data_IF_355900206059
#
_entry.id   IF_355900206059
#
_cell.length_a   1.000
_cell.length_b   1.000
_cell.length_c   1.000
_cell.angle_alpha   90.00
_cell.angle_beta   90.00
_cell.angle_gamma   90.00
#
_symmetry.space_group_name_H-M   'P 1'
#
loop_
_entity.id
_entity.type
_entity.pdbx_description
1 polymer ?
#
# COMPACT_ATOMS: atom_id res chain seq x y z
N UNK A 1 -8.59 3.75 -4.42
CA UNK A 1 -8.61 5.44 -4.78
C UNK A 1 -8.02 5.64 -5.88
N UNK A 2 -7.17 5.30 -6.40
CA UNK A 2 -6.58 5.59 -8.07
C UNK A 2 -7.17 4.49 -8.77
N UNK A 3 -7.61 4.71 -10.16
CA UNK A 3 -8.04 3.97 -11.37
C UNK A 3 -6.91 3.05 -12.04
N UNK A 4 -7.44 1.64 -12.23
CA UNK A 4 -6.29 0.62 -12.23
C UNK A 4 -5.22 1.05 -13.39
N UNK A 5 -5.80 1.81 -14.70
CA UNK A 5 -4.61 2.37 -15.70
C UNK A 5 -3.94 3.39 -15.12
N UNK A 6 -4.18 3.79 -14.23
CA UNK A 6 -2.90 5.18 -13.49
C UNK A 6 -1.98 4.05 -12.79
N UNK A 7 -2.45 3.40 -12.20
CA UNK A 7 -1.78 2.43 -10.99
C UNK A 7 -0.62 1.23 -11.91
N UNK A 8 -1.29 1.14 -13.18
CA UNK A 8 -0.61 0.25 -14.20
C UNK A 8 0.34 0.76 -15.08
N UNK A 9 0.11 2.15 -15.48
CA UNK A 9 1.04 3.19 -15.82
C UNK A 9 2.06 3.97 -15.04
N UNK A 10 2.01 3.72 -13.27
CA UNK A 10 3.44 4.04 -12.60
C UNK A 10 4.24 2.60 -12.43
N UNK A 11 3.29 1.47 -12.47
CA UNK A 11 4.53 0.34 -12.63
C UNK A 11 4.89 0.18 -13.90
N UNK A 12 4.43 0.82 -14.80
CA UNK A 12 5.55 0.64 -15.65
C UNK A 12 6.57 1.72 -16.55
N UNK A 13 6.60 3.00 -15.28
CA UNK A 13 7.30 3.70 -15.24
C UNK A 13 8.31 3.28 -14.47
N UNK A 14 8.21 3.02 -13.30
CA UNK A 14 9.04 2.03 -12.43
C UNK A 14 10.00 1.34 -12.88
N UNK A 15 9.35 0.17 -13.75
CA UNK A 15 10.00 -0.98 -14.26
C UNK A 15 10.42 -0.46 -15.68
N UNK A 16 10.23 0.15 -16.32
CA UNK A 16 11.02 0.48 -17.73
C UNK A 16 12.27 0.86 -17.63
N UNK A 17 12.61 1.78 -16.23
CA UNK A 17 13.60 2.81 -16.08
C UNK A 17 14.06 4.04 -16.64
N UNK A 18 15.18 4.75 -16.50
CA UNK A 18 14.85 6.15 -17.46
C UNK A 18 15.29 5.99 -18.45
N UNK A 19 15.97 5.06 -18.66
CA UNK A 19 16.51 5.06 -20.22
C UNK A 19 15.49 4.57 -21.01
N UNK A 20 14.57 4.17 -21.22
CA UNK A 20 13.39 3.77 -21.54
C UNK A 20 11.85 4.65 -21.41
N UNK A 21 12.39 5.76 -20.49
CA UNK A 21 10.96 6.68 -20.82
C UNK A 21 11.42 8.04 -21.53
N UNK A 22 10.44 8.37 -22.42
CA UNK A 22 10.32 9.33 -23.78
C UNK A 22 9.68 10.41 -22.72
N UNK A 23 10.21 12.04 -23.38
CA UNK A 23 9.68 13.12 -23.09
C UNK A 23 9.07 13.36 -23.99
N UNK A 24 8.29 13.60 -24.17
CA UNK A 24 6.52 14.52 -25.47
C UNK A 24 6.24 15.69 -24.81
N UNK A 25 5.57 16.32 -25.67
CA UNK A 25 4.86 17.84 -24.85
C UNK A 25 3.40 17.21 -25.92
N UNK A 26 2.47 17.46 -24.62
CA UNK A 26 1.28 17.57 -25.00
C UNK A 26 0.80 18.56 -26.26
N UNK A 27 -0.69 18.66 -26.35
CA UNK A 27 -1.76 19.44 -27.09
C UNK A 27 -1.49 20.53 -26.56
N UNK A 28 -1.11 20.89 -24.97
CA UNK A 28 -1.02 22.24 -24.73
C UNK A 28 0.29 22.75 -24.47
N UNK A 29 1.11 21.92 -24.73
CA UNK A 29 2.90 22.40 -24.45
C UNK A 29 3.83 22.10 -23.42
N UNK A 30 2.74 21.25 -22.55
CA UNK A 30 3.42 20.53 -21.08
C UNK A 30 4.20 19.59 -21.33
N UNK A 31 5.38 19.45 -20.48
CA UNK A 31 5.87 17.96 -20.76
C UNK A 31 5.48 17.11 -20.10
N UNK A 32 5.43 16.04 -20.52
CA UNK A 32 4.71 14.93 -20.38
C UNK A 32 6.12 13.53 -20.50
N UNK A 33 5.90 12.68 -19.77
CA UNK A 33 6.54 11.25 -20.08
C UNK A 33 5.80 10.13 -20.32
N UNK A 34 6.14 9.16 -21.36
CA UNK A 34 5.73 8.14 -21.74
C UNK A 34 6.88 6.99 -21.85
N UNK A 35 6.13 5.55 -21.95
CA UNK A 35 7.11 4.34 -21.69
C UNK A 35 6.71 4.17 -23.18
N UNK A 36 7.69 3.62 -24.27
CA UNK A 36 7.32 3.30 -25.28
C UNK A 36 6.46 1.82 -25.45
N UNK A 37 5.30 1.66 -26.44
CA UNK A 37 4.28 0.39 -26.30
C UNK A 37 5.25 -0.96 -26.45
N UNK A 38 6.16 -0.94 -26.81
CA UNK A 38 6.80 -2.19 -27.26
C UNK A 38 7.44 -2.27 -25.42
N UNK A 39 7.93 -1.64 -24.67
CA UNK A 39 8.53 -1.95 -23.40
C UNK A 39 7.20 -2.27 -22.21
N UNK A 40 5.96 -1.48 -22.91
CA UNK A 40 5.28 -1.56 -21.78
C UNK A 40 4.53 -3.27 -22.29
N UNK A 41 4.73 -3.28 -23.28
CA UNK A 41 4.48 -5.04 -23.91
C UNK A 41 5.02 -5.57 -23.01
N UNK A 42 6.40 -5.35 -22.83
CA UNK A 42 7.31 -6.66 -22.24
C UNK A 42 6.95 -6.41 -20.66
N UNK A 43 6.81 -5.31 -20.33
CA UNK A 43 6.48 -5.18 -18.92
C UNK A 43 5.20 -6.07 -18.54
N UNK A 44 4.11 -6.13 -19.35
CA UNK A 44 2.74 -6.11 -19.11
C UNK A 44 3.03 -8.25 -19.03
N UNK A 45 3.98 -8.66 -19.83
CA UNK A 45 4.10 -10.11 -20.17
C UNK A 45 4.87 -10.30 -19.22
N UNK A 46 6.16 -9.84 -18.53
CA UNK A 46 6.59 -9.93 -17.27
C UNK A 46 5.51 -10.06 -15.97
N UNK A 47 4.77 -9.02 -15.65
CA UNK A 47 4.15 -9.39 -14.89
C UNK A 47 2.36 -10.41 -14.93
N UNK A 48 2.48 -10.63 -16.18
CA UNK A 48 1.56 -11.21 -15.80
C UNK A 48 1.08 -12.67 -15.61
N UNK A 49 -0.25 -12.71 -14.57
CA UNK A 49 -0.32 -13.80 -13.73
C UNK A 49 0.50 -13.94 -12.28
N UNK A 50 1.50 -12.68 -12.26
CA UNK A 50 2.36 -12.25 -11.09
C UNK A 50 1.58 -11.50 -10.42
N UNK A 51 1.07 -10.65 -11.05
CA UNK A 51 0.21 -9.06 -10.05
C UNK A 51 -1.09 -9.00 -10.36
N UNK A 52 -1.98 -8.75 -9.71
CA UNK A 52 -3.50 -9.00 -9.67
C UNK A 52 -3.94 -7.69 -8.98
N UNK A 53 -4.96 -6.86 -9.54
CA UNK A 53 -5.61 -5.48 -9.25
C UNK A 53 -6.88 -6.27 -8.78
N UNK A 54 -7.32 -5.88 -7.49
CA UNK A 54 -8.12 -5.90 -7.12
C UNK A 54 -9.29 -4.39 -7.79
N UNK A 55 -10.67 -4.69 -8.25
CA UNK A 55 -11.01 -3.52 -8.84
C UNK A 55 -12.58 -3.19 -7.71
N UNK A 56 -12.73 -2.47 -7.14
CA UNK A 56 -13.97 -2.03 -6.16
C UNK A 56 -15.29 -1.39 -6.91
N UNK A 57 -14.64 -1.11 -8.41
CA UNK A 57 -16.18 -0.80 -9.27
C UNK A 57 -16.81 -1.63 -9.63
N UNK A 58 -16.49 -2.80 -9.96
CA UNK A 58 -17.23 -3.40 -10.61
C UNK A 58 -18.17 -4.72 -9.72
N UNK A 59 -17.98 -4.30 -8.46
CA UNK A 59 -19.09 -5.19 -7.38
C UNK A 59 -20.39 -4.56 -7.11
N UNK A 60 -21.22 -4.59 -8.17
CA UNK A 60 -22.52 -4.55 -7.97
C UNK A 60 -23.24 -5.53 -7.40
N UNK A 61 -24.03 -4.53 -6.19
CA UNK A 61 -25.03 -5.26 -5.02
C UNK A 61 -24.81 -4.77 -3.72
N UNK A 62 -25.73 -5.21 -2.99
CA UNK A 62 -25.84 -5.08 -1.48
C UNK A 62 -24.90 -6.04 -0.55
N UNK A 63 -24.72 -7.12 -1.22
CA UNK A 63 -23.60 -8.17 -0.98
C UNK A 63 -22.25 -7.72 -0.84
N UNK A 64 -21.90 -6.66 -0.53
CA UNK A 64 -19.71 -6.53 -0.35
C UNK A 64 -19.65 -7.61 0.53
N UNK A 65 -18.85 -8.57 -0.67
CA UNK A 65 -17.84 -9.17 0.47
C UNK A 65 -16.80 -8.46 1.23
N UNK A 66 -16.52 -8.78 2.49
CA UNK A 66 -15.74 -8.46 3.25
C UNK A 66 -14.18 -8.18 2.23
N UNK A 67 -13.21 -7.27 2.91
CA UNK A 67 -12.27 -6.98 2.26
C UNK A 67 -11.09 -8.10 3.19
N UNK A 68 -11.35 -8.86 4.20
CA UNK A 68 -11.10 -10.05 4.53
C UNK A 68 -10.89 -11.02 4.16
N UNK A 69 -11.99 -11.59 3.87
CA UNK A 69 -13.22 -12.68 2.73
C UNK A 69 -11.97 -12.78 1.59
N UNK A 70 -11.65 -11.38 0.58
CA UNK A 70 -11.38 -11.30 -0.66
C UNK A 70 -10.17 -11.41 -0.30
N UNK A 71 -9.16 -11.10 0.76
CA UNK A 71 -8.00 -11.37 0.82
C UNK A 71 -7.52 -12.79 0.64
N UNK A 72 -8.58 -13.48 1.93
CA UNK A 72 -8.40 -14.89 2.18
C UNK A 72 -8.39 -15.76 0.57
N UNK A 73 -9.68 -15.56 0.27
CA UNK A 73 -10.20 -15.66 -1.25
C UNK A 73 -8.47 -15.68 -2.62
N UNK A 74 -8.20 -14.32 -2.52
CA UNK A 74 -6.96 -14.13 -3.50
C UNK A 74 -5.91 -15.10 -3.18
N UNK A 75 -5.83 -14.94 -1.84
CA UNK A 75 -4.17 -16.27 -1.40
C UNK A 75 -4.90 -17.52 -1.82
N UNK A 76 -6.07 -18.25 -1.17
CA UNK A 76 -6.04 -19.31 -1.59
C UNK A 76 -6.14 -20.06 -3.26
N UNK A 77 -7.12 -18.89 -4.19
CA UNK A 77 -7.39 -18.95 -5.65
C UNK A 77 -6.17 -19.18 -6.33
N UNK A 78 -5.21 -18.22 -6.20
CA UNK A 78 -4.23 -17.39 -6.74
C UNK A 78 -2.75 -17.60 -6.27
N UNK A 79 -2.04 -18.06 -5.19
CA UNK A 79 -1.39 -18.23 -4.37
C UNK A 79 0.05 -17.14 -4.03
N UNK A 80 -0.87 -16.03 -3.69
CA UNK A 80 -0.12 -14.66 -3.67
C UNK A 80 0.67 -14.91 -2.77
N UNK A 81 1.41 -14.37 -2.78
CA UNK A 81 3.02 -14.32 -1.47
C UNK A 81 2.92 -12.85 -0.97
N UNK A 82 2.31 -11.63 -1.55
CA UNK A 82 2.08 -10.35 -1.39
C UNK A 82 1.32 -9.88 -1.38
N UNK A 83 0.20 -8.94 -0.58
CA UNK A 83 -0.85 -8.27 -0.63
C UNK A 83 -0.54 -6.93 0.08
N UNK A 84 -0.81 -6.15 -0.90
CA UNK A 84 -0.47 -4.29 -0.49
C UNK A 84 -2.19 -4.16 -0.53
N UNK A 85 -2.31 -3.47 0.84
CA UNK A 85 -3.98 -2.93 0.96
C UNK A 85 -3.44 -1.15 0.91
N UNK A 86 -3.50 -0.63 0.44
CA UNK A 86 -3.55 0.96 0.25
C UNK A 86 -5.09 1.78 0.21
N UNK A 87 -5.38 2.10 1.04
CA UNK A 87 -4.84 2.70 2.48
C UNK A 87 -5.74 1.52 3.78
N UNK A 88 -5.37 2.20 5.04
CA UNK A 88 -6.24 1.50 5.91
C UNK A 88 -8.04 1.67 6.11
N UNK A 89 -7.90 3.37 5.75
CA UNK A 89 -9.11 4.15 6.08
C UNK A 89 -9.72 3.42 4.99
N UNK A 90 -9.27 3.50 3.61
CA UNK A 90 -10.56 2.73 2.64
C UNK A 90 -10.56 1.48 2.77
N UNK A 91 -9.60 0.43 3.37
CA UNK A 91 -9.69 -0.83 3.47
C UNK A 91 -11.03 -1.08 4.25
N UNK A 92 -10.87 -0.23 5.61
CA UNK A 92 -12.09 -0.02 6.71
C UNK A 92 -13.67 0.00 6.19
N UNK A 93 -13.70 1.34 4.92
CA UNK A 93 -14.74 1.73 4.41
C UNK A 93 -15.10 0.43 3.94
N UNK A 94 -14.64 -0.39 3.36
CA UNK A 94 -15.02 -1.73 2.50
C UNK A 94 -15.28 -2.82 3.60
N UNK A 95 -14.91 -3.09 5.15
CA UNK A 95 -15.56 -3.84 6.03
C UNK A 95 -16.90 -3.38 6.73
N UNK A 96 -17.67 -4.53 5.99
CA UNK A 96 -19.30 -4.46 6.81
C UNK A 96 -18.73 -4.42 8.86
N UNK A 97 -19.42 -3.55 9.18
CA UNK A 97 -19.00 -3.18 10.74
C UNK A 97 -20.06 -3.03 11.06
N UNK A 98 -20.08 -3.69 12.96
CA UNK A 98 -21.19 -3.77 14.09
C UNK A 98 -20.61 -1.97 14.33
N UNK A 99 -21.25 -1.54 15.58
CA UNK A 99 -21.22 -0.57 15.84
C UNK A 99 -20.39 -0.39 17.02
N UNK A 100 -18.98 -0.95 16.76
CA UNK A 100 -17.71 -0.29 17.41
C UNK A 100 -17.35 1.26 17.13
N UNK A 101 -16.62 1.43 18.25
CA UNK A 101 -15.99 2.68 17.65
C UNK A 101 -14.67 2.93 17.10
N UNK A 102 -14.27 4.09 16.24
CA UNK A 102 -13.31 3.73 14.83
C UNK A 102 -12.21 2.81 15.27
N UNK A 103 -11.48 3.37 16.49
CA UNK A 103 -10.25 2.61 16.63
C UNK A 103 -10.60 1.60 17.00
N UNK A 104 -11.23 0.99 17.90
CA UNK A 104 -11.94 -0.50 18.04
C UNK A 104 -11.58 -1.55 16.62
N UNK A 105 -12.07 -0.46 15.48
CA UNK A 105 -12.36 -0.86 14.44
C UNK A 105 -11.23 -1.15 13.69
N UNK A 106 -10.19 -0.67 13.53
CA UNK A 106 -9.07 -0.52 13.00
C UNK A 106 -8.11 -1.92 13.69
N UNK A 107 -7.97 -1.33 15.13
CA UNK A 107 -7.19 -2.73 15.78
C UNK A 107 -8.05 -3.80 15.65
N UNK A 108 -9.01 -4.36 15.57
CA UNK A 108 -9.79 -5.49 15.33
C UNK A 108 -9.41 -5.55 13.58
N UNK A 109 -9.29 -5.08 12.78
CA UNK A 109 -9.16 -5.72 11.53
C UNK A 109 -7.92 -5.41 11.25
N UNK A 110 -6.92 -4.96 11.68
CA UNK A 110 -4.97 -5.17 11.35
C UNK A 110 -5.05 -6.49 12.79
N UNK A 111 -5.57 -6.78 13.27
CA UNK A 111 -5.69 -7.69 14.22
C UNK A 111 -5.80 -9.02 13.50
N UNK A 112 -7.00 -8.99 12.72
CA UNK A 112 -7.33 -9.76 11.59
C UNK A 112 -7.01 -10.04 10.19
N UNK A 113 -5.83 -9.11 10.12
CA UNK A 113 -4.84 -9.34 8.48
C UNK A 113 -3.55 -9.80 9.74
N UNK A 114 -3.16 -9.81 10.33
CA UNK A 114 -1.85 -10.12 11.31
C UNK A 114 -2.09 -11.70 10.97
N UNK A 115 -3.38 -11.97 11.39
CA UNK A 115 -3.67 -13.66 11.83
C UNK A 115 -3.97 -14.78 10.20
N UNK A 116 -4.64 -13.78 9.40
CA UNK A 116 -4.53 -14.07 8.22
C UNK A 116 -2.70 -14.46 7.12
N UNK A 117 -1.92 -13.34 7.80
CA UNK A 117 -0.49 -13.04 7.49
C UNK A 117 -0.06 -14.16 7.91
N UNK A 118 -0.18 -14.86 9.19
CA UNK A 118 0.81 -15.81 9.87
C UNK A 118 -0.20 -17.62 9.45
N UNK A 119 -1.58 -17.43 8.98
CA UNK A 119 -2.23 -17.77 9.07
C UNK A 119 -1.79 -18.82 7.50
N UNK A 120 -1.50 -18.33 6.25
CA UNK A 120 -0.88 -18.52 5.19
C UNK A 120 0.56 -18.03 4.75
N UNK A 121 1.15 -17.77 5.74
CA UNK A 121 2.65 -17.41 5.05
C UNK A 121 2.64 -16.37 4.48
N UNK A 122 2.13 -15.60 4.23
CA UNK A 122 2.10 -14.50 3.23
C UNK A 122 2.37 -12.55 4.01
N UNK A 123 2.92 -12.12 3.23
CA UNK A 123 3.21 -10.84 3.32
C UNK A 123 2.21 -10.15 3.31
N UNK A 124 1.49 -9.40 4.09
CA UNK A 124 0.73 -7.80 4.28
C UNK A 124 1.14 -6.45 4.56
N UNK A 125 1.22 -6.26 3.13
CA UNK A 125 1.89 -4.17 3.02
C UNK A 125 0.46 -3.62 3.55
N UNK A 126 0.63 -2.96 4.45
CA UNK A 126 -1.00 -1.72 4.86
C UNK A 126 -0.15 -0.52 5.07
N UNK A 127 -0.74 -0.01 3.98
CA UNK A 127 -0.60 1.58 3.83
C UNK A 127 -1.40 2.28 4.74
N UNK A 128 -0.78 3.63 6.20
CA UNK A 128 -1.06 3.83 6.63
C UNK A 128 -0.83 5.34 6.88
N UNK A 129 -1.73 6.39 6.90
CA UNK A 129 -1.40 7.49 7.32
C UNK A 129 -0.90 8.30 8.22
N UNK A 130 -0.07 9.04 8.47
CA UNK A 130 0.02 9.80 9.75
C UNK A 130 -0.73 10.62 10.04
N UNK A 131 -1.06 11.11 12.01
CA UNK A 131 -1.73 11.97 11.79
C UNK A 131 -0.82 13.45 11.64
N UNK A 132 -1.98 14.50 11.38
CA UNK A 132 -0.85 15.59 11.61
C UNK A 132 -1.22 16.14 12.38
N UNK A 133 -0.66 15.72 13.48
CA UNK A 133 -0.94 16.53 15.00
C UNK A 133 1.14 17.01 15.01
N UNK A 134 0.89 18.32 15.58
CA UNK A 134 1.97 19.51 15.43
C UNK A 134 3.10 19.35 17.02
N UNK A 135 2.13 18.66 17.83
CA UNK A 135 2.73 18.81 19.21
C UNK A 135 2.72 17.31 20.04
N UNK A 136 3.77 16.67 20.07
CA UNK A 136 4.18 15.44 21.25
C UNK A 136 4.45 14.21 20.87
N UNK A 137 5.56 14.03 21.53
CA UNK A 137 5.79 12.64 22.25
C UNK A 137 6.57 11.16 20.97
N UNK A 138 5.55 10.58 20.73
CA UNK A 138 6.15 9.35 20.37
C UNK A 138 6.01 8.75 18.90
N UNK A 139 7.17 8.79 18.17
CA UNK A 139 6.90 8.28 17.24
C UNK A 139 5.77 6.81 16.57
N UNK A 140 5.63 6.37 17.60
CA UNK A 140 4.67 5.13 17.49
C UNK A 140 3.02 5.60 17.59
N UNK A 141 2.75 6.55 17.81
CA UNK A 141 1.40 7.53 18.20
C UNK A 141 1.25 7.87 16.58
N UNK A 142 2.35 8.09 15.74
CA UNK A 142 1.83 9.26 14.78
C UNK A 142 0.72 8.80 13.68
N UNK A 143 0.66 7.34 13.34
CA UNK A 143 -0.06 6.66 12.66
C UNK A 143 -1.46 7.41 13.26
N UNK A 144 -2.41 7.57 11.58
CA UNK A 144 -3.50 8.26 11.98
C UNK A 144 -4.65 6.61 12.20
N UNK A 145 -4.48 6.41 13.77
CA UNK A 145 -5.52 5.11 14.21
C UNK A 145 -5.25 5.44 15.25
N UNK A 146 -5.74 4.04 16.36
CA UNK A 146 -5.06 3.75 17.44
C UNK A 146 -3.63 3.35 17.79
N UNK A 147 -3.10 3.65 18.56
CA UNK A 147 -1.52 3.53 19.19
C UNK A 147 -1.52 1.90 18.92
N UNK A 148 -2.74 1.46 18.93
CA UNK A 148 -2.34 -0.47 18.88
C UNK A 148 -1.82 -0.70 17.43
N UNK A 149 -2.21 0.02 16.11
CA UNK A 149 -2.01 -0.15 15.23
C UNK A 149 -0.70 -0.67 14.82
N UNK A 150 0.20 0.05 15.30
CA UNK A 150 1.83 0.02 15.45
C UNK A 150 2.13 -1.16 16.30
N UNK A 151 1.19 -1.33 17.49
CA UNK A 151 1.39 -2.26 18.50
C UNK A 151 1.52 -3.99 17.68
N UNK A 152 0.25 -4.18 17.11
CA UNK A 152 -0.36 -5.07 16.16
C UNK A 152 0.61 -5.66 14.97
N UNK A 153 1.14 -4.31 14.35
CA UNK A 153 2.40 -4.35 13.27
C UNK A 153 3.48 -5.61 13.85
N UNK A 154 4.22 -6.30 13.02
CA UNK A 154 5.58 -7.28 12.84
C UNK A 154 6.59 -6.28 12.53
N UNK A 155 6.37 -5.17 11.43
CA UNK A 155 7.40 -3.87 11.12
C UNK A 155 6.72 -2.97 11.19
N UNK A 156 7.18 -1.80 11.56
CA UNK A 156 6.75 -0.53 10.76
C UNK A 156 7.55 0.24 10.19
N UNK A 157 7.04 0.79 9.30
CA UNK A 157 8.60 1.53 7.99
C UNK A 157 7.15 3.07 8.15
N UNK A 158 8.52 4.17 8.22
CA UNK A 158 7.62 5.55 8.08
C UNK A 158 8.60 6.49 6.69
N UNK A 159 7.63 6.60 5.89
CA UNK A 159 8.19 7.16 4.62
C UNK A 159 8.11 8.82 4.70
N UNK A 160 8.80 9.46 4.69
CA UNK A 160 8.99 10.72 5.40
C UNK A 160 9.58 11.96 4.65
N UNK A 161 9.62 12.90 4.56
CA UNK A 161 10.41 14.26 4.01
C UNK A 161 11.30 14.37 5.39
N UNK A 162 12.56 14.43 5.07
CA UNK A 162 13.67 14.65 5.95
C UNK A 162 14.46 15.98 5.83
N UNK A 163 14.80 16.85 6.89
CA UNK A 163 14.56 18.30 7.12
C UNK A 163 16.09 18.96 6.01
N UNK A 164 16.90 17.63 5.92
CA UNK A 164 18.29 17.66 5.59
C UNK A 164 18.28 17.23 4.11
N UNK A 165 17.47 16.41 3.06
CA UNK A 165 17.35 16.10 2.15
C UNK A 165 17.15 16.77 0.98
N UNK A 166 18.22 16.09 -0.30
CA UNK A 166 17.83 17.23 -1.49
C UNK A 166 16.46 16.90 -2.22
N UNK A 167 16.04 18.13 -3.08
CA UNK A 167 14.70 17.90 -3.57
C UNK A 167 14.70 16.62 -4.04
N UNK A 168 13.62 15.95 -3.87
CA UNK A 168 12.60 14.81 -4.29
C UNK A 168 13.04 13.43 -3.79
N UNK A 169 14.27 13.84 -2.47
CA UNK A 169 14.77 12.70 -2.14
C UNK A 169 13.63 12.28 -0.82
N UNK A 170 13.28 11.02 -0.18
CA UNK A 170 12.66 11.07 1.18
C UNK A 170 12.99 10.05 2.41
N UNK A 171 12.95 9.85 3.23
CA UNK A 171 13.23 9.09 4.39
C UNK A 171 12.63 8.16 4.73
N UNK A 172 13.73 7.01 4.57
CA UNK A 172 12.96 5.11 4.59
C UNK A 172 13.35 4.87 6.26
N UNK A 173 12.35 4.84 7.43
CA UNK A 173 13.25 5.26 8.44
C UNK A 173 11.89 3.67 9.21
N UNK A 174 12.29 2.48 9.72
CA UNK A 174 12.36 1.40 10.11
C UNK A 174 12.72 1.76 11.77
N UNK A 175 10.97 2.05 12.03
CA UNK A 175 10.49 2.51 13.84
C UNK A 175 10.43 1.42 14.48
N UNK A 176 10.23 0.18 14.00
CA UNK A 176 9.89 -1.24 14.30
C UNK A 176 10.19 -1.81 14.18
N UNK A 177 10.79 -3.14 14.22
CA UNK A 177 10.80 -4.36 13.65
C UNK A 177 11.23 -5.70 14.87
N UNK A 178 10.17 -6.04 14.79
CA UNK A 178 9.99 -7.51 15.66
C UNK A 178 11.07 -8.56 15.37
N UNK A 179 10.88 -8.87 14.36
CA UNK A 179 11.44 -9.96 13.48
C UNK A 179 13.19 -10.04 14.55
N UNK A 180 13.91 -8.82 14.05
CA UNK A 180 15.06 -8.76 14.17
C UNK A 180 15.47 -7.63 15.35
N UNK A 181 15.00 -7.18 15.90
CA UNK A 181 15.11 -6.09 16.80
C UNK A 181 15.96 -4.56 16.24
N UNK A 182 16.37 -4.74 15.32
CA UNK A 182 17.14 -3.51 14.41
C UNK A 182 16.06 -2.31 14.02
N UNK A 183 16.43 -1.84 14.29
CA UNK A 183 15.43 -0.01 13.54
C UNK A 183 16.56 0.60 12.65
N UNK A 184 16.45 1.06 11.41
CA UNK A 184 17.50 1.64 10.45
C UNK A 184 17.06 3.12 10.12
N UNK A 185 17.25 4.12 9.96
CA UNK A 185 16.52 4.98 8.84
C UNK A 185 17.97 5.14 7.86
N UNK A 186 17.30 4.97 6.69
CA UNK A 186 17.87 4.94 5.29
C UNK A 186 17.60 6.15 4.69
N UNK A 187 18.07 7.37 3.60
CA UNK A 187 17.66 8.10 2.95
C UNK A 187 17.82 8.03 1.49
#
# INVERSE_FOLDING_TARGET
ELPNYLFRSWIDFQLAGGDHITEYRNKWGDRNYKVSDTNRQLIADWYRGKCFLYDNRTVEGDEKESLLAITENVILQYGVDVILLDNLMTALDLEQGTAFDKYDRQSLFVKKLSRIALKYNVLILLVAHKRKNNFTANENDEISGSGDISNLATITIAYEKGKDLHPGQRLLKVSKNRLFGKTETKG
#
